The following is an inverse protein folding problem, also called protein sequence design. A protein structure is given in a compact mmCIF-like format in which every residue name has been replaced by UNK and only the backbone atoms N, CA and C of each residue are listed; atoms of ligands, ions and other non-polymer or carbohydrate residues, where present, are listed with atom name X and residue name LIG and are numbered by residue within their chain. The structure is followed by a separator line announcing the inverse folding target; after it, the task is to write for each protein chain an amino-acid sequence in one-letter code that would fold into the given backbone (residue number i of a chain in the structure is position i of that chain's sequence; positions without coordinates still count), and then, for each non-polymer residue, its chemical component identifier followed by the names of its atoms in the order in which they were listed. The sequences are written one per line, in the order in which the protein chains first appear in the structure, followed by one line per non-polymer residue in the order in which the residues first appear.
data_IF_110379650862
#
_entry.id   IF_110379650862
#
_cell.length_a   1.000
_cell.length_b   1.000
_cell.length_c   1.000
_cell.angle_alpha   90.00
_cell.angle_beta   90.00
_cell.angle_gamma   90.00
#
_symmetry.space_group_name_H-M   'P 1'
#
loop_
_entity.id
_entity.type
_entity.pdbx_description
1 polymer ?
#
# COMPACT_ATOMS: atom_id res chain seq x y z
N UNK A 1 -8.59 8.83 19.95
CA UNK A 1 -8.89 10.20 18.63
C UNK A 1 -8.61 9.68 17.67
N UNK A 2 -8.59 9.00 16.40
CA UNK A 2 -7.89 8.88 15.19
C UNK A 2 -6.86 10.11 15.24
N UNK A 3 -5.86 9.92 15.18
CA UNK A 3 -4.61 11.11 15.34
C UNK A 3 -4.52 11.04 13.68
N UNK A 4 -4.70 10.59 12.86
CA UNK A 4 -4.23 10.24 11.14
C UNK A 4 -5.83 10.78 10.65
N UNK A 5 -5.52 12.37 10.33
CA UNK A 5 -5.97 13.17 9.46
C UNK A 5 -6.53 12.38 8.29
N UNK A 6 -5.31 12.20 7.61
CA UNK A 6 -5.38 11.83 5.90
C UNK A 6 -4.97 9.83 5.95
N UNK A 7 -5.75 9.33 5.17
CA UNK A 7 -5.19 7.93 4.78
C UNK A 7 -4.97 7.97 3.44
N UNK A 8 -3.72 7.06 3.03
CA UNK A 8 -3.09 7.20 1.72
C UNK A 8 -3.16 5.93 1.09
N UNK A 9 -4.55 6.02 0.15
CA UNK A 9 -5.15 4.01 -0.34
C UNK A 9 -3.67 4.66 -1.69
N UNK A 10 -2.84 3.29 -1.50
CA UNK A 10 -2.46 2.86 -2.86
C UNK A 10 -2.82 1.33 -3.50
N UNK A 11 -3.38 1.59 -4.29
CA UNK A 11 -3.50 0.03 -5.14
C UNK A 11 -2.19 -0.75 -5.72
N UNK A 12 -1.62 -1.94 -5.51
CA UNK A 12 -0.55 -2.64 -6.21
C UNK A 12 -0.94 -3.80 -7.02
N UNK A 13 -0.16 -4.01 -8.18
CA UNK A 13 -0.31 -5.22 -8.70
C UNK A 13 0.83 -5.24 -9.19
N UNK A 14 1.73 -5.95 -8.82
CA UNK A 14 3.30 -6.69 -9.26
C UNK A 14 4.34 -5.35 -9.31
N UNK A 15 4.47 -4.41 -8.43
CA UNK A 15 5.33 -3.35 -8.43
C UNK A 15 6.23 -3.13 -7.07
N UNK A 16 6.78 -4.29 -6.95
CA UNK A 16 7.71 -5.33 -5.72
C UNK A 16 8.85 -4.01 -5.93
N UNK A 17 9.52 -3.64 -6.75
CA UNK A 17 10.63 -2.46 -7.07
C UNK A 17 10.20 -0.94 -6.62
N UNK A 18 9.12 -0.86 -6.77
CA UNK A 18 8.99 0.81 -6.29
C UNK A 18 7.72 0.72 -5.29
N UNK A 19 7.17 0.39 -5.30
CA UNK A 19 5.99 0.36 -3.46
C UNK A 19 6.91 0.87 -2.27
N UNK A 20 8.14 0.02 -2.20
CA UNK A 20 8.80 0.10 -0.84
C UNK A 20 9.06 1.73 -0.68
N UNK A 21 9.80 1.92 -1.73
CA UNK A 21 10.60 3.52 -2.06
C UNK A 21 9.29 4.14 -1.68
N UNK A 22 8.45 4.11 -2.29
CA UNK A 22 6.89 5.18 -2.40
C UNK A 22 6.12 4.98 -1.16
N UNK A 23 6.31 3.92 -0.47
CA UNK A 23 6.09 4.37 1.06
C UNK A 23 6.64 4.87 2.09
N UNK A 24 8.24 4.43 1.85
CA UNK A 24 8.85 5.55 2.59
C UNK A 24 9.14 6.75 2.27
N UNK A 25 8.74 7.34 1.02
CA UNK A 25 9.09 9.06 0.57
C UNK A 25 7.80 9.47 1.36
N UNK A 26 6.58 8.53 1.07
CA UNK A 26 5.12 9.24 1.43
C UNK A 26 5.19 9.42 3.23
N UNK A 27 5.39 8.13 3.95
CA UNK A 27 5.89 8.82 5.29
C UNK A 27 7.08 9.83 5.60
N UNK A 28 8.03 9.79 5.28
CA UNK A 28 8.72 10.90 5.41
C UNK A 28 8.37 12.51 5.41
N UNK A 29 7.32 12.82 4.27
CA UNK A 29 6.26 14.15 4.19
C UNK A 29 5.69 14.07 5.09
N UNK A 30 5.30 13.27 6.14
CA UNK A 30 4.19 13.79 6.83
C UNK A 30 4.16 12.16 8.03
N UNK A 31 4.29 12.07 8.93
CA UNK A 31 4.45 11.29 9.90
C UNK A 31 2.76 10.91 10.59
N UNK A 32 2.14 11.44 10.12
CA UNK A 32 0.54 11.36 10.88
C UNK A 32 0.16 10.78 9.82
N UNK A 33 0.24 10.26 8.39
CA UNK A 33 0.02 9.91 7.38
C UNK A 33 -0.69 8.14 7.57
N UNK A 34 -1.25 7.70 7.64
CA UNK A 34 -1.72 6.02 7.51
C UNK A 34 -1.69 5.77 6.08
N UNK A 35 -0.49 4.76 5.62
CA UNK A 35 -0.72 4.59 4.13
C UNK A 35 -1.36 3.17 4.24
N UNK A 36 -2.05 2.67 3.31
CA UNK A 36 -2.59 1.36 3.14
C UNK A 36 -2.66 0.88 2.20
N UNK A 37 -1.70 -0.41 1.49
CA UNK A 37 -1.82 -0.32 0.23
C UNK A 37 -2.48 -1.99 0.05
N UNK A 38 -3.41 -2.07 -1.13
CA UNK A 38 -4.06 -2.95 -1.68
C UNK A 38 -3.71 -3.42 -2.45
N UNK A 39 -3.19 -4.61 -2.42
CA UNK A 39 -3.04 -5.74 -2.77
C UNK A 39 -3.25 -6.46 -3.87
N UNK A 40 -3.40 -6.14 -5.40
CA UNK A 40 -4.70 -6.65 -5.71
C UNK A 40 -4.39 -8.04 -6.70
N UNK A 41 -4.03 -8.92 -5.70
CA UNK A 41 -3.15 -10.59 -5.94
C UNK A 41 -1.63 -10.17 -6.70
N UNK A 42 -0.99 -9.57 -6.26
CA UNK A 42 0.30 -10.05 -6.53
C UNK A 42 0.89 -11.23 -6.65
N UNK A 43 1.76 -11.37 -7.52
CA UNK A 43 2.72 -12.73 -7.73
C UNK A 43 3.94 -12.75 -7.65
N UNK A 44 4.60 -11.76 -7.11
CA UNK A 44 5.71 -10.86 -6.68
C UNK A 44 5.68 -10.63 -5.45
N UNK A 45 7.05 -9.78 -4.69
CA UNK A 45 7.06 -9.76 -3.05
C UNK A 45 6.44 -8.36 -2.91
N UNK A 46 5.42 -7.70 -3.94
CA UNK A 46 5.00 -6.67 -3.42
C UNK A 46 4.13 -6.21 -1.53
N UNK A 47 3.53 -7.17 -1.76
CA UNK A 47 3.10 -7.54 -0.22
C UNK A 47 4.28 -7.08 0.94
N UNK A 48 5.16 -8.04 0.58
CA UNK A 48 6.36 -7.78 1.72
C UNK A 48 7.43 -7.02 1.64
N UNK A 49 6.95 -6.23 0.34
CA UNK A 49 8.17 -4.78 0.73
C UNK A 49 7.21 -4.09 1.15
N UNK A 50 5.73 -3.20 0.66
CA UNK A 50 4.98 -2.76 1.13
C UNK A 50 4.72 -2.34 2.92
N UNK A 51 4.65 -3.67 2.81
CA UNK A 51 4.63 -4.42 4.52
C UNK A 51 5.83 -3.70 5.35
N UNK A 52 7.41 -4.05 5.32
CA UNK A 52 8.21 -3.66 5.72
C UNK A 52 9.00 -2.28 5.77
N UNK A 53 8.39 -1.30 3.95
CA UNK A 53 8.29 -0.07 4.39
C UNK A 53 7.44 1.05 5.51
N UNK A 54 6.45 -0.44 5.88
CA UNK A 54 5.82 0.59 6.88
C UNK A 54 4.14 0.68 6.53
N UNK A 55 3.89 0.41 5.63
CA UNK A 55 2.38 0.00 5.01
C UNK A 55 1.81 -1.05 5.64
N UNK A 56 0.35 -0.59 5.71
CA UNK A 56 -0.85 -1.61 6.27
C UNK A 56 -1.27 -2.16 4.66
N UNK A 57 -1.27 -3.60 4.95
CA UNK A 57 -1.28 -4.37 3.50
C UNK A 57 -2.90 -5.12 3.37
N UNK A 58 -3.46 -4.86 2.78
CA UNK A 58 -4.52 -5.79 2.68
C UNK A 58 -4.67 -6.55 1.04
N UNK A 59 -4.20 -7.15 1.09
CA UNK A 59 -4.46 -9.00 0.29
C UNK A 59 -5.81 -9.18 -0.56
N UNK A 60 -5.87 -9.11 -1.99
CA UNK A 60 -7.19 -10.01 -2.54
C UNK A 60 -6.11 -11.81 -2.71
N UNK A 61 -6.98 -12.75 -3.01
CA UNK A 61 -6.17 -13.82 -3.34
C UNK A 61 -6.32 -13.96 -4.77
N UNK A 62 -6.65 -13.25 -5.83
CA UNK A 62 -6.41 -12.85 -7.25
C UNK A 62 -6.68 -11.47 -7.88
N UNK A 63 -6.49 -11.27 -9.29
CA UNK A 63 -6.08 -9.91 -9.37
C UNK A 63 -7.83 -9.84 -9.82
N UNK A 64 -8.54 -8.80 -9.48
CA UNK A 64 -9.82 -8.14 -9.15
C UNK A 64 -9.72 -7.40 -10.15
N UNK A 65 -8.90 -6.71 -10.24
CA UNK A 65 -8.81 -5.10 -11.21
C UNK A 65 -8.82 -3.95 -9.84
N UNK A 66 -8.33 -3.10 -10.29
CA UNK A 66 -8.13 -1.21 -9.48
C UNK A 66 -9.83 -0.51 -8.97
N UNK A 67 -10.76 -1.48 -10.10
CA UNK A 67 -11.87 -1.18 -9.60
C UNK A 67 -12.46 -1.76 -8.32
N UNK A 68 -11.97 -2.86 -7.86
CA UNK A 68 -12.40 -3.65 -6.62
C UNK A 68 -10.94 -2.77 -5.62
N UNK A 69 -10.30 -2.79 -6.10
CA UNK A 69 -9.02 -1.90 -5.20
C UNK A 69 -9.83 -0.59 -4.23
N UNK A 70 -10.38 0.32 -5.22
CA UNK A 70 -10.53 1.70 -5.12
C UNK A 70 -12.39 1.62 -4.37
N UNK A 71 -12.81 0.78 -5.05
CA UNK A 71 -14.36 1.07 -5.33
C UNK A 71 -15.42 0.23 -4.57
#
# INVERSE_FOLDING_TARGET
MNKNKISIIIPVYNEADVIGDLVLQIRSIYPDFEVIVINDGSSDDSTAVASNAGAFVYSHPYNIGNGAAIK
#
